data_IF_646665593089
#
_entry.id   IF_646665593089
#
_cell.length_a   1.000
_cell.length_b   1.000
_cell.length_c   1.000
_cell.angle_alpha   90.00
_cell.angle_beta   90.00
_cell.angle_gamma   90.00
#
_symmetry.space_group_name_H-M   'P 1'
#
loop_
_entity.id
_entity.type
_entity.pdbx_description
1 polymer ?
#
# COMPACT_ATOMS: atom_id res chain seq x y z
N UNK A 1 -67.03 37.88 30.15
CA UNK A 1 -66.29 37.79 29.23
C UNK A 1 -64.24 37.63 29.33
N UNK A 2 -63.93 37.96 30.41
CA UNK A 2 -62.53 38.14 30.69
C UNK A 2 -61.80 37.06 31.28
N UNK A 3 -62.23 35.58 30.89
CA UNK A 3 -61.38 34.42 31.52
C UNK A 3 -60.65 33.63 30.52
N UNK A 4 -61.08 33.73 29.19
CA UNK A 4 -60.35 32.68 28.43
C UNK A 4 -59.13 32.98 27.87
N UNK A 5 -58.99 34.49 27.91
CA UNK A 5 -57.39 34.74 27.05
C UNK A 5 -56.37 34.26 28.15
N UNK A 6 -56.51 34.49 29.23
CA UNK A 6 -55.24 34.23 30.01
C UNK A 6 -55.05 32.76 30.46
N UNK A 7 -55.93 31.49 29.88
CA UNK A 7 -55.74 30.25 29.76
C UNK A 7 -54.46 29.54 28.46
N UNK A 8 -55.03 30.63 27.31
CA UNK A 8 -54.67 30.32 26.45
C UNK A 8 -53.41 31.03 26.07
N UNK A 9 -52.79 31.92 26.71
CA UNK A 9 -51.25 32.25 27.44
C UNK A 9 -50.71 31.70 27.71
N UNK A 10 -51.47 31.16 28.88
CA UNK A 10 -50.40 29.81 29.72
C UNK A 10 -49.84 28.70 29.05
N UNK A 11 -50.76 28.31 28.55
CA UNK A 11 -51.19 27.32 27.59
C UNK A 11 -49.67 27.09 26.10
N UNK A 12 -49.79 28.96 25.39
CA UNK A 12 -49.16 28.56 24.80
C UNK A 12 -47.35 28.64 25.08
N UNK A 13 -47.63 29.17 26.37
CA UNK A 13 -46.12 29.09 27.55
C UNK A 13 -45.58 27.81 28.03
N UNK A 14 -46.37 27.07 28.30
CA UNK A 14 -46.11 25.63 28.17
C UNK A 14 -45.54 24.90 26.91
N UNK A 15 -46.35 25.30 25.91
CA UNK A 15 -45.60 24.49 24.84
C UNK A 15 -44.24 25.14 24.18
N UNK A 16 -43.94 26.50 24.47
CA UNK A 16 -42.84 26.91 24.20
C UNK A 16 -42.17 26.31 24.96
N UNK A 17 -41.92 26.22 26.27
CA UNK A 17 -41.25 25.58 27.05
C UNK A 17 -40.55 24.23 26.90
N UNK A 18 -41.34 23.27 26.89
CA UNK A 18 -41.56 21.90 26.03
C UNK A 18 -41.10 21.56 24.92
N UNK A 19 -41.16 22.64 23.82
CA UNK A 19 -40.28 22.28 23.03
C UNK A 19 -38.74 22.78 22.89
N UNK A 20 -38.36 23.64 23.69
CA UNK A 20 -37.21 24.37 24.06
C UNK A 20 -36.13 23.24 24.93
N UNK A 21 -37.25 22.07 25.56
CA UNK A 21 -36.46 21.15 26.46
C UNK A 21 -35.67 19.63 25.01
N UNK A 22 -36.68 19.97 23.92
CA UNK A 22 -35.98 19.07 22.89
C UNK A 22 -34.77 19.08 21.97
N UNK A 23 -35.07 20.66 21.90
CA UNK A 23 -33.27 20.57 20.90
C UNK A 23 -32.09 20.41 21.53
N UNK A 24 -32.28 20.36 23.15
CA UNK A 24 -31.12 20.28 23.62
C UNK A 24 -30.76 18.43 23.53
N UNK A 25 -31.85 17.77 23.86
CA UNK A 25 -31.39 16.46 23.34
C UNK A 25 -30.52 15.60 21.57
N UNK A 26 -31.02 16.85 20.62
CA UNK A 26 -30.81 16.34 19.62
C UNK A 26 -29.37 17.07 18.94
N UNK A 27 -28.13 17.32 20.13
CA UNK A 27 -26.96 17.38 19.57
C UNK A 27 -26.01 16.23 19.08
N UNK A 28 -25.97 16.42 18.08
CA UNK A 28 -25.28 14.79 17.95
C UNK A 28 -23.53 15.26 18.56
N UNK A 29 -23.25 14.51 19.27
CA UNK A 29 -22.12 14.57 20.50
C UNK A 29 -20.90 14.44 19.48
N UNK A 30 -20.71 16.06 18.59
CA UNK A 30 -19.10 16.11 17.66
C UNK A 30 -18.21 16.20 18.23
N UNK A 31 -18.13 15.98 19.99
CA UNK A 31 -16.48 15.57 20.56
C UNK A 31 -16.56 14.33 20.67
N UNK A 32 -16.87 12.85 20.10
CA UNK A 32 -16.58 12.13 20.40
C UNK A 32 -15.51 11.54 19.20
N UNK A 33 -16.13 12.05 17.67
CA UNK A 33 -15.28 11.91 16.61
C UNK A 33 -14.47 12.84 16.40
N UNK A 34 -14.03 14.18 16.75
CA UNK A 34 -12.66 14.85 16.81
C UNK A 34 -11.70 14.12 17.85
N UNK A 35 -12.25 13.40 19.15
CA UNK A 35 -11.26 12.52 19.51
C UNK A 35 -10.85 11.29 18.87
N UNK A 36 -11.40 10.82 18.44
CA UNK A 36 -11.20 9.28 17.43
C UNK A 36 -10.53 9.59 16.20
N UNK A 37 -10.49 10.46 15.77
CA UNK A 37 -9.51 11.25 14.81
C UNK A 37 -8.38 11.62 15.21
N UNK A 38 -7.69 12.13 16.60
CA UNK A 38 -6.53 11.82 17.31
C UNK A 38 -6.09 11.46 18.07
N UNK A 39 -6.18 10.38 18.04
CA UNK A 39 -5.76 8.85 18.65
C UNK A 39 -5.26 8.51 17.64
N UNK A 40 -4.63 8.56 16.35
CA UNK A 40 -3.78 7.78 15.29
C UNK A 40 -2.54 7.64 16.06
N UNK A 41 -1.95 6.63 16.08
CA UNK A 41 -0.87 6.67 17.16
C UNK A 41 0.33 6.90 16.22
N UNK A 42 1.56 7.84 16.43
CA UNK A 42 1.89 8.81 15.58
C UNK A 42 3.59 7.88 15.17
N UNK A 43 3.08 7.00 14.87
CA UNK A 43 4.36 5.82 14.77
C UNK A 43 3.19 4.70 13.98
N UNK A 44 2.38 4.31 13.78
CA UNK A 44 1.73 3.37 13.10
C UNK A 44 1.99 2.99 12.04
N UNK A 45 2.36 2.01 11.61
CA UNK A 45 3.26 1.11 10.42
C UNK A 45 1.83 0.80 10.04
N UNK A 46 1.77 1.38 8.44
CA UNK A 46 0.77 0.80 7.90
C UNK A 46 1.27 0.25 6.01
N UNK A 47 1.61 -0.99 6.42
CA UNK A 47 2.40 -1.66 5.69
C UNK A 47 1.89 -2.57 4.14
N UNK A 48 2.23 -2.41 3.27
CA UNK A 48 1.56 -3.48 2.11
C UNK A 48 2.57 -4.56 1.59
N UNK A 49 1.97 -5.52 1.01
CA UNK A 49 2.92 -6.72 0.60
C UNK A 49 2.84 -6.71 -1.08
N UNK A 50 4.13 -6.02 -1.54
CA UNK A 50 4.33 -6.13 -3.16
C UNK A 50 5.37 -7.07 -3.76
N UNK A 51 4.18 -7.83 -4.44
CA UNK A 51 4.45 -9.34 -4.95
C UNK A 51 5.21 -8.86 -6.43
N UNK A 52 5.82 -9.51 -6.64
CA UNK A 52 6.90 -9.32 -8.11
C UNK A 52 6.53 -10.88 -9.16
N UNK A 53 6.78 -12.31 -8.35
CA UNK A 53 6.70 -13.31 -9.03
C UNK A 53 5.55 -13.47 -9.97
N UNK A 54 5.89 -13.79 -11.32
CA UNK A 54 5.39 -13.45 -12.26
C UNK A 54 3.96 -12.61 -12.68
N UNK A 55 4.98 -10.96 -12.32
CA UNK A 55 4.13 -9.93 -12.21
C UNK A 55 2.63 -10.05 -11.69
N UNK A 56 2.54 -10.64 -10.58
CA UNK A 56 1.20 -10.57 -9.72
C UNK A 56 0.93 -9.28 -9.30
N UNK A 57 1.44 -8.26 -8.58
CA UNK A 57 1.06 -6.87 -8.32
C UNK A 57 1.71 -5.99 -9.35
N UNK A 58 3.28 -6.07 -9.81
CA UNK A 58 4.31 -5.51 -10.48
C UNK A 58 5.32 -6.22 -10.99
N UNK A 59 5.91 -6.36 -11.87
CA UNK A 59 5.58 -5.71 -12.93
C UNK A 59 4.43 -6.63 -13.67
N UNK A 60 3.43 -5.86 -14.75
CA UNK A 60 2.78 -5.95 -15.56
C UNK A 60 3.42 -5.83 -17.30
N UNK A 61 4.16 -4.99 -17.35
CA UNK A 61 4.95 -4.80 -18.14
C UNK A 61 6.37 -5.41 -18.65
N UNK A 62 6.99 -5.76 -19.54
CA UNK A 62 8.05 -6.69 -19.35
C UNK A 62 8.99 -5.68 -19.93
N UNK A 63 10.21 -5.16 -19.66
CA UNK A 63 11.16 -4.33 -19.47
C UNK A 63 12.31 -5.25 -20.99
N UNK A 64 12.00 -4.84 -22.51
CA UNK A 64 12.64 -5.04 -23.51
C UNK A 64 13.43 -4.20 -24.29
N UNK A 65 12.28 -3.29 -24.06
CA UNK A 65 13.00 -1.99 -25.20
C UNK A 65 13.26 -0.83 -24.43
N UNK A 66 13.88 0.65 -24.29
CA UNK A 66 13.45 1.58 -23.55
C UNK A 66 12.33 2.33 -23.48
N UNK A 67 11.06 2.27 -24.19
CA UNK A 67 9.94 2.30 -24.22
C UNK A 67 9.12 1.61 -22.89
N UNK A 68 9.56 0.12 -22.86
CA UNK A 68 8.81 -0.74 -22.25
C UNK A 68 9.66 -0.72 -20.52
N UNK A 69 10.64 -0.25 -20.71
CA UNK A 69 11.58 -0.01 -19.68
C UNK A 69 11.00 1.62 -18.64
N UNK A 70 10.69 2.63 -19.19
CA UNK A 70 10.28 3.67 -18.82
C UNK A 70 8.39 3.03 -18.46
N UNK A 71 7.52 2.29 -19.38
CA UNK A 71 6.32 2.39 -19.00
C UNK A 71 6.08 1.28 -17.63
N UNK A 72 6.98 0.24 -17.47
CA UNK A 72 7.07 -0.17 -16.23
C UNK A 72 7.37 0.55 -15.29
N UNK A 73 8.64 1.46 -15.07
CA UNK A 73 8.61 2.14 -14.45
C UNK A 73 7.77 3.38 -13.80
N UNK A 74 6.93 3.59 -14.90
CA UNK A 74 5.47 4.38 -14.55
C UNK A 74 4.61 3.37 -13.89
N UNK A 75 4.51 2.33 -14.59
CA UNK A 75 3.18 1.21 -13.44
C UNK A 75 3.36 0.99 -12.02
N UNK A 76 5.13 1.37 -11.77
CA UNK A 76 5.58 1.22 -10.36
C UNK A 76 5.02 2.43 -9.18
N UNK A 77 5.05 4.00 -10.13
CA UNK A 77 4.96 5.36 -10.17
C UNK A 77 3.65 5.44 -9.84
N UNK A 78 2.53 5.06 -10.53
CA UNK A 78 1.32 5.04 -10.41
C UNK A 78 1.18 4.27 -9.58
N UNK A 79 1.31 2.75 -8.79
CA UNK A 79 0.45 2.00 -8.01
C UNK A 79 1.59 2.61 -6.63
N UNK A 80 2.90 2.93 -6.27
CA UNK A 80 3.43 3.89 -5.00
C UNK A 80 2.19 5.17 -5.29
N UNK A 81 1.67 5.82 -5.92
CA UNK A 81 1.53 7.27 -5.71
C UNK A 81 -0.37 6.58 -5.15
N UNK A 82 -0.59 5.52 -5.72
CA UNK A 82 -2.17 4.97 -4.90
C UNK A 82 -1.55 4.55 -3.26
N UNK A 83 -0.59 4.03 -3.39
CA UNK A 83 -0.48 3.69 -2.00
C UNK A 83 -0.48 4.75 -0.70
N UNK A 84 0.45 5.91 -1.67
CA UNK A 84 0.78 7.08 -0.63
C UNK A 84 -0.84 7.64 -0.01
N UNK A 85 -1.63 7.92 -1.54
CA UNK A 85 -2.90 8.31 -1.16
C UNK A 85 -3.72 7.68 -0.33
N UNK A 86 -3.86 6.56 -0.20
CA UNK A 86 -3.96 5.55 1.20
C UNK A 86 -3.55 5.55 2.17
N UNK A 87 -2.61 5.99 2.63
CA UNK A 87 -1.61 6.49 3.72
C UNK A 87 -0.45 5.40 4.39
N UNK A 88 -0.49 4.33 3.19
CA UNK A 88 1.07 3.66 3.65
C UNK A 88 1.99 4.31 3.76
N UNK A 89 2.92 3.62 4.45
CA UNK A 89 4.12 4.13 4.49
C UNK A 89 5.31 3.01 4.53
N UNK A 90 4.87 2.08 4.45
CA UNK A 90 5.84 0.92 4.07
C UNK A 90 5.52 -0.20 3.49
N UNK A 91 6.19 -0.72 2.08
CA UNK A 91 6.26 -1.42 1.04
C UNK A 91 7.45 -2.09 1.64
N UNK A 92 6.66 -3.46 1.95
CA UNK A 92 7.03 -5.47 1.76
C UNK A 92 7.38 -5.65 0.74
N UNK A 93 8.56 -5.20 -0.55
CA UNK A 93 9.10 -5.79 -1.28
C UNK A 93 9.20 -7.25 -1.74
N UNK A 94 8.66 -7.90 -2.57
CA UNK A 94 9.68 -9.30 -3.14
C UNK A 94 10.59 -8.97 -3.82
N UNK A 95 12.02 -9.53 -3.38
CA UNK A 95 13.12 -9.07 -4.35
C UNK A 95 13.73 -10.24 -4.10
N UNK A 96 13.81 -11.55 -3.94
CA UNK A 96 14.23 -12.38 -3.61
C UNK A 96 13.02 -13.69 -4.09
N UNK A 97 13.17 -14.37 -5.04
CA UNK A 97 11.61 -15.14 -5.44
C UNK A 97 11.83 -16.67 -5.05
N UNK A 98 12.83 -17.47 -6.02
CA UNK A 98 12.96 -18.49 -5.86
C UNK A 98 14.51 -19.21 -6.67
N UNK A 99 15.57 -18.88 -6.12
CA UNK A 99 16.82 -18.55 -6.43
C UNK A 99 16.89 -17.33 -7.45
N UNK A 100 16.15 -16.54 -7.87
CA UNK A 100 16.34 -15.53 -8.46
C UNK A 100 16.28 -14.11 -7.70
N UNK A 101 16.55 -12.86 -8.62
CA UNK A 101 16.25 -11.50 -8.05
C UNK A 101 16.11 -10.97 -8.84
N UNK A 102 15.31 -9.41 -8.21
CA UNK A 102 15.55 -8.69 -9.09
C UNK A 102 15.93 -7.35 -9.14
N UNK A 103 17.11 -7.61 -8.42
CA UNK A 103 18.26 -6.51 -8.80
C UNK A 103 19.87 -7.19 -9.24
N UNK A 104 20.64 -6.23 -9.37
CA UNK A 104 22.12 -7.11 -9.73
C UNK A 104 22.97 -7.77 -8.58
N UNK A 105 23.19 -9.10 -9.13
CA UNK A 105 23.40 -10.01 -8.18
C UNK A 105 24.83 -11.08 -9.00
N UNK A 106 25.90 -10.81 -8.29
CA UNK A 106 27.07 -11.67 -8.47
C UNK A 106 26.46 -13.33 -7.83
N UNK A 107 25.21 -13.46 -7.17
CA UNK A 107 24.96 -15.02 -6.68
C UNK A 107 24.07 -15.52 -7.07
N UNK A 108 23.14 -14.81 -7.66
CA UNK A 108 21.57 -15.17 -8.11
C UNK A 108 21.30 -14.31 -9.66
N UNK A 109 20.52 -15.49 -10.79
CA UNK A 109 19.90 -14.58 -11.52
C UNK A 109 18.93 -13.96 -11.68
N UNK A 110 18.60 -12.86 -12.39
CA UNK A 110 17.84 -12.49 -13.00
C UNK A 110 16.87 -12.99 -13.00
N UNK A 111 15.05 -12.50 -12.22
CA UNK A 111 13.99 -12.98 -12.21
C UNK A 111 13.83 -12.99 -13.37
N UNK A 112 12.72 -13.47 -14.15
CA UNK A 112 12.08 -13.53 -15.70
C UNK A 112 10.91 -12.27 -15.43
N UNK A 113 10.35 -12.08 -14.39
CA UNK A 113 9.31 -11.03 -14.47
C UNK A 113 9.64 -10.07 -14.95
N UNK A 114 10.84 -9.42 -14.62
CA UNK A 114 11.08 -7.79 -15.05
C UNK A 114 11.29 -8.02 -17.05
N UNK A 115 11.71 -9.04 -17.41
CA UNK A 115 12.41 -8.81 -18.84
C UNK A 115 11.47 -9.83 -19.86
N UNK A 116 10.87 -10.54 -18.77
CA UNK A 116 9.76 -11.47 -19.47
C UNK A 116 11.08 -13.23 -20.11
N UNK A 117 12.09 -13.02 -19.38
CA UNK A 117 13.46 -14.00 -20.24
C UNK A 117 13.81 -14.57 -18.44
N UNK A 118 14.22 -15.42 -17.80
CA UNK A 118 14.62 -15.77 -16.93
C UNK A 118 16.18 -15.70 -17.11
N UNK A 119 16.48 -14.86 -15.73
CA UNK A 119 18.22 -14.57 -16.25
C UNK A 119 19.04 -13.71 -17.18
N UNK A 120 17.72 -12.96 -17.62
CA UNK A 120 18.05 -11.87 -18.51
C UNK A 120 17.46 -10.19 -17.40
N UNK A 121 19.09 -9.63 -17.60
CA UNK A 121 18.54 -8.42 -17.08
C UNK A 121 17.59 -7.29 -17.98
N UNK A 122 16.59 -6.67 -17.01
CA UNK A 122 15.58 -5.78 -17.42
C UNK A 122 16.23 -4.58 -18.15
N UNK A 123 17.67 -3.84 -17.93
CA UNK A 123 18.35 -3.10 -18.52
C UNK A 123 18.77 -1.76 -17.37
N UNK A 124 18.17 -2.16 -16.18
CA UNK A 124 18.36 -1.07 -14.67
C UNK A 124 18.18 -2.14 -13.77
N UNK A 125 18.72 -1.45 -12.53
CA UNK A 125 18.24 -1.98 -11.56
C UNK A 125 17.00 -1.62 -10.86
N UNK A 126 16.05 -2.59 -10.63
CA UNK A 126 14.85 -2.18 -10.69
C UNK A 126 14.85 -1.88 -8.53
N UNK A 127 15.55 -2.44 -8.05
CA UNK A 127 15.76 -2.46 -6.45
C UNK A 127 16.09 -1.18 -6.37
N UNK A 128 17.16 -0.86 -6.79
CA UNK A 128 17.37 0.59 -6.40
C UNK A 128 16.45 1.51 -6.75
N UNK A 129 15.92 1.55 -8.33
CA UNK A 129 14.94 2.25 -8.60
C UNK A 129 13.60 2.27 -7.46
N UNK A 130 13.40 1.36 -7.16
CA UNK A 130 11.91 1.17 -6.19
C UNK A 130 12.20 1.10 -4.92
N UNK A 131 13.92 1.67 -4.02
CA UNK A 131 13.85 2.09 -3.46
C UNK A 131 14.06 3.50 -3.13
N UNK A 132 14.45 4.53 -4.14
CA UNK A 132 14.39 6.15 -4.39
C UNK A 132 12.79 6.27 -4.60
N UNK A 133 11.82 5.62 -5.55
CA UNK A 133 10.78 5.90 -5.54
C UNK A 133 9.73 5.99 -4.37
N UNK A 134 10.32 5.10 -3.59
CA UNK A 134 9.59 4.69 -2.21
C UNK A 134 10.10 5.94 -0.90
N UNK A 135 11.59 5.95 -1.02
CA UNK A 135 11.68 7.52 -0.51
C UNK A 135 11.39 8.46 -0.58
N UNK A 136 11.25 8.93 -2.11
CA UNK A 136 10.12 10.32 -2.75
C UNK A 136 8.63 10.22 -2.00
N UNK A 137 8.36 9.44 -1.64
CA UNK A 137 7.37 9.74 -1.21
C UNK A 137 7.14 9.22 0.40
N UNK A 138 8.03 9.12 1.18
CA UNK A 138 8.15 8.72 2.76
C UNK A 138 7.66 8.04 2.71
N UNK A 139 7.93 6.40 2.23
CA UNK A 139 7.48 5.43 2.50
C UNK A 139 8.90 4.39 2.97
N UNK A 140 8.78 3.72 3.97
CA UNK A 140 10.18 2.82 4.02
C UNK A 140 9.86 1.71 2.76
N UNK A 141 11.25 1.36 2.43
CA UNK A 141 11.49 -0.11 1.70
C UNK A 141 11.99 -1.19 2.86
N UNK A 142 11.02 -2.33 2.71
CA UNK A 142 11.80 -3.80 3.30
C UNK A 142 11.70 -5.05 2.35
N UNK A 143 12.90 -5.47 2.07
CA UNK A 143 13.27 -6.45 1.51
C UNK A 143 12.71 -7.97 1.60
N UNK A 144 11.36 -8.42 0.98
CA UNK A 144 11.14 -9.35 0.92
C UNK A 144 11.61 -10.78 0.40
N UNK A 145 12.65 -11.59 1.31
CA UNK A 145 13.30 -12.90 0.75
C UNK A 145 12.76 -14.06 1.15
N UNK A 146 12.47 -14.44 0.03
CA UNK A 146 11.92 -15.82 0.36
C UNK A 146 13.43 -17.22 0.18
N UNK A 147 13.60 -17.44 1.56
CA UNK A 147 14.76 -18.14 1.62
C UNK A 147 15.21 -19.28 1.33
N UNK A 148 14.24 -20.52 1.59
CA UNK A 148 14.52 -21.75 1.41
C UNK A 148 13.90 -21.91 -0.39
N UNK A 149 12.78 -21.65 -0.87
CA UNK A 149 12.61 -22.21 -2.41
C UNK A 149 13.40 -21.66 -3.27
N UNK A 150 14.07 -22.36 -4.00
CA UNK A 150 14.93 -22.45 -4.96
C UNK A 150 14.09 -22.50 -6.64
N UNK A 151 12.95 -22.81 -6.58
CA UNK A 151 11.88 -22.96 -7.44
C UNK A 151 11.89 -23.87 -8.18
N UNK A 152 10.83 -24.70 -9.50
CA UNK A 152 11.12 -25.75 -9.85
C UNK A 152 11.88 -26.85 -9.93
N UNK A 153 12.15 -28.06 -9.82
CA UNK A 153 13.58 -28.98 -10.45
C UNK A 153 13.72 -28.38 -11.75
N UNK A 154 14.64 -27.96 -11.96
CA UNK A 154 15.77 -27.99 -13.06
C UNK A 154 15.23 -26.40 -13.57
N UNK A 155 14.65 -26.06 -12.46
CA UNK A 155 14.45 -23.99 -12.88
C UNK A 155 15.45 -23.34 -13.16
N UNK A 156 15.59 -22.10 -13.09
CA UNK A 156 16.95 -21.14 -13.43
C UNK A 156 17.89 -21.21 -12.35
N UNK A 157 16.86 -20.97 -10.93
CA UNK A 157 17.65 -20.94 -9.11
C UNK A 157 17.99 -22.43 -9.14
N UNK A 158 17.23 -23.67 -9.80
CA UNK A 158 18.19 -24.66 -9.08
C UNK A 158 19.66 -24.86 -10.37
N UNK A 159 19.25 -25.16 -11.55
CA UNK A 159 20.47 -24.80 -12.30
C UNK A 159 21.77 -24.25 -11.89
N UNK A 160 21.48 -23.07 -11.09
CA UNK A 160 22.09 -21.92 -11.06
C UNK A 160 23.10 -22.33 -9.79
N UNK A 161 22.51 -22.82 -8.65
CA UNK A 161 22.90 -23.41 -7.69
C UNK A 161 23.68 -24.81 -8.01
N UNK A 162 22.93 -25.63 -8.63
CA UNK A 162 23.55 -26.28 -9.15
C UNK A 162 25.18 -26.52 -9.83
N UNK A 163 25.29 -25.97 -10.43
CA UNK A 163 26.40 -25.11 -11.58
C UNK A 163 27.29 -24.25 -10.18
N UNK A 164 27.19 -23.84 -9.25
CA UNK A 164 27.45 -23.49 -8.22
C UNK A 164 28.65 -23.99 -7.47
N UNK A 165 27.55 -24.90 -6.83
CA UNK A 165 27.50 -26.11 -6.12
C UNK A 165 27.62 -27.60 -6.52
N UNK A 166 28.40 -28.18 -7.62
CA UNK A 166 28.29 -29.22 -7.67
C UNK A 166 28.94 -30.44 -6.88
N UNK A 167 27.89 -31.25 -6.50
CA UNK A 167 28.10 -32.51 -5.33
C UNK A 167 29.05 -33.06 -5.68
#
# INVERSE_FOLDING_TARGET
KFHATNWMKRFLWMLMWSFSTLFIYAQPNKISLQNSLSSSPKYEVRAVWLTTIGGLDWPHTYARTTYTVERQKQELRTLLDQYQRAGINTVLLQTRVRGTVIYPSAYEPWDGCLSGIPGKSPGYDALAFIIDECHQRGMELHAWIVTIPVGKWRGLGCKSLQRKYPN
#
